data_IF_416475796658
#
_entry.id   IF_416475796658
#
_cell.length_a   1.000
_cell.length_b   1.000
_cell.length_c   1.000
_cell.angle_alpha   90.00
_cell.angle_beta   90.00
_cell.angle_gamma   90.00
#
_symmetry.space_group_name_H-M   'P 1'
#
loop_
_entity.id
_entity.type
_entity.pdbx_description
1 polymer ?
#
# COMPACT_ATOMS: atom_id res chain seq x y z
N UNK A 1 26.73 7.39 1.44
CA UNK A 1 25.70 7.36 3.09
C UNK A 1 26.15 6.35 3.69
N UNK A 2 26.96 6.76 5.08
CA UNK A 2 27.00 5.59 6.00
C UNK A 2 26.05 4.53 6.74
N UNK A 3 26.50 3.42 6.77
CA UNK A 3 25.65 2.38 6.95
C UNK A 3 24.59 2.40 8.01
N UNK A 4 25.01 3.38 9.29
CA UNK A 4 24.40 3.83 10.00
C UNK A 4 23.36 4.91 10.00
N UNK A 5 23.31 5.90 8.92
CA UNK A 5 22.18 6.53 8.80
C UNK A 5 21.24 5.72 7.73
N UNK A 6 21.52 4.72 7.11
CA UNK A 6 20.66 3.99 6.47
C UNK A 6 19.88 2.77 7.10
N UNK A 7 20.53 2.16 8.49
CA UNK A 7 19.93 1.66 9.32
C UNK A 7 19.23 2.41 10.42
N UNK A 8 19.07 3.40 10.00
CA UNK A 8 18.29 4.23 10.85
C UNK A 8 17.05 4.50 10.10
N UNK A 9 17.23 4.72 8.68
CA UNK A 9 16.19 5.14 8.07
C UNK A 9 15.09 3.86 8.09
N UNK A 10 15.74 2.64 7.53
CA UNK A 10 15.26 1.16 7.87
C UNK A 10 14.39 1.20 8.67
N UNK A 11 15.10 1.54 9.96
CA UNK A 11 14.34 1.24 11.10
C UNK A 11 13.07 2.17 11.54
N UNK A 12 13.47 3.38 11.18
CA UNK A 12 12.36 4.37 10.81
C UNK A 12 10.90 3.24 10.35
N UNK A 13 11.14 3.58 9.42
CA UNK A 13 10.07 2.92 8.02
C UNK A 13 9.23 1.63 8.30
N UNK A 14 10.55 0.98 9.17
CA UNK A 14 9.95 -0.30 9.50
C UNK A 14 9.00 -0.70 10.97
N UNK A 15 9.35 0.85 11.71
CA UNK A 15 8.38 0.70 13.06
C UNK A 15 7.16 1.49 12.55
N UNK A 16 7.32 2.92 11.17
CA UNK A 16 6.08 3.05 10.81
C UNK A 16 5.11 1.54 10.37
N UNK A 17 5.57 0.98 9.30
CA UNK A 17 4.56 -0.23 8.81
C UNK A 17 4.57 -1.29 9.80
N UNK A 18 5.06 -1.73 10.78
CA UNK A 18 4.62 -3.10 11.22
C UNK A 18 3.96 -2.11 12.64
N UNK A 19 4.02 -0.99 13.18
CA UNK A 19 3.35 -0.18 14.00
C UNK A 19 2.32 0.19 13.40
N UNK A 20 1.78 0.95 12.34
CA UNK A 20 0.61 1.17 11.66
C UNK A 20 -0.35 -0.54 11.37
N UNK A 21 0.48 -1.45 10.88
CA UNK A 21 -0.15 -2.89 10.91
C UNK A 21 -1.00 -3.22 12.01
N UNK A 22 -0.09 -2.89 13.73
CA UNK A 22 -0.59 -3.46 15.11
C UNK A 22 -1.78 -2.66 15.21
N UNK A 23 -1.52 -1.34 15.13
CA UNK A 23 -2.59 -0.20 14.89
C UNK A 23 -3.68 -0.71 14.20
N UNK A 24 -4.19 -1.49 13.09
CA UNK A 24 -4.75 -2.04 12.18
C UNK A 24 -5.74 -2.80 13.23
N UNK A 25 -5.21 -3.73 14.08
CA UNK A 25 -5.68 -4.71 15.24
C UNK A 25 -6.20 -3.89 16.28
N UNK A 26 -6.38 -2.71 16.39
CA UNK A 26 -6.91 -2.02 17.29
C UNK A 26 -7.74 -1.40 17.20
N UNK A 27 -7.75 -0.76 15.84
CA UNK A 27 -8.72 -0.02 14.99
C UNK A 27 -9.86 -0.34 14.51
N UNK A 28 -10.25 -2.07 14.37
CA UNK A 28 -10.64 -2.78 14.25
C UNK A 28 -11.78 -3.19 15.39
N UNK A 29 -11.35 -2.76 16.58
CA UNK A 29 -12.63 -2.76 17.88
C UNK A 29 -13.43 -1.73 17.41
N UNK A 30 -13.25 -0.77 17.02
CA UNK A 30 -13.80 0.85 16.03
C UNK A 30 -14.48 0.71 15.33
N UNK A 31 -13.99 0.27 13.98
CA UNK A 31 -14.05 0.68 12.67
C UNK A 31 -14.19 -1.22 11.81
N UNK A 32 -14.80 -0.78 11.02
CA UNK A 32 -14.86 -2.32 9.97
C UNK A 32 -13.97 -2.33 9.18
N UNK A 33 -13.23 -3.30 8.42
CA UNK A 33 -12.06 -3.34 7.75
C UNK A 33 -12.25 -2.15 6.44
N UNK A 34 -13.01 -2.49 5.97
CA UNK A 34 -13.67 -1.70 4.74
C UNK A 34 -13.37 -0.45 5.14
N UNK A 35 -14.19 0.88 5.97
CA UNK A 35 -13.71 1.59 6.20
C UNK A 35 -12.23 2.36 6.23
N UNK A 36 -11.37 1.55 7.29
CA UNK A 36 -9.90 1.63 7.43
C UNK A 36 -9.43 1.36 6.31
N UNK A 37 -9.49 0.08 5.18
CA UNK A 37 -9.01 0.57 3.80
C UNK A 37 -9.19 1.74 2.93
N UNK A 38 -10.41 2.01 2.91
CA UNK A 38 -10.93 3.18 1.95
C UNK A 38 -10.20 4.54 2.61
N UNK A 39 -10.38 4.83 3.99
CA UNK A 39 -9.89 6.29 4.42
C UNK A 39 -7.87 5.94 4.08
N UNK A 40 -7.67 4.97 4.42
CA UNK A 40 -5.73 4.74 4.50
C UNK A 40 -5.76 4.48 3.22
N UNK A 41 -6.80 4.18 1.73
CA UNK A 41 -6.17 3.79 0.49
C UNK A 41 -6.40 5.48 -0.02
N UNK A 42 -6.89 6.36 0.57
CA UNK A 42 -7.36 7.53 0.09
C UNK A 42 -6.26 8.54 0.52
N UNK A 43 -5.85 8.08 1.84
CA UNK A 43 -4.44 9.10 2.57
C UNK A 43 -3.54 8.43 1.53
N UNK A 44 -3.12 7.07 1.09
CA UNK A 44 -2.17 6.66 0.45
C UNK A 44 -2.22 7.38 -1.25
N UNK A 45 -3.36 7.26 -1.77
CA UNK A 45 -3.39 8.29 -2.79
C UNK A 45 -3.06 9.86 -2.67
N UNK A 46 -3.40 10.08 -2.02
CA UNK A 46 -2.93 11.80 -1.95
C UNK A 46 -1.58 12.06 -1.72
N UNK A 47 -0.80 10.83 -0.58
CA UNK A 47 0.18 10.84 -0.47
C UNK A 47 1.33 10.75 -1.73
N UNK A 48 1.13 9.61 -2.45
CA UNK A 48 1.75 9.06 -3.47
C UNK A 48 1.53 10.23 -4.35
N UNK A 49 0.23 11.26 -4.97
CA UNK A 49 0.53 11.98 -5.81
C UNK A 49 0.89 13.03 -5.76
N UNK A 50 1.04 14.09 -4.34
CA UNK A 50 1.53 14.97 -3.69
C UNK A 50 3.27 14.87 -3.65
N UNK A 51 3.87 13.40 -3.69
CA UNK A 51 4.47 13.01 -3.96
C UNK A 51 5.39 12.98 -5.16
N UNK A 52 4.60 12.50 -5.95
CA UNK A 52 4.74 12.57 -7.34
C UNK A 52 5.15 14.27 -8.00
N UNK A 53 4.22 15.01 -7.63
CA UNK A 53 4.15 16.48 -8.02
C UNK A 53 5.39 17.14 -7.36
N UNK A 54 5.63 16.98 -6.33
CA UNK A 54 7.30 17.14 -5.48
C UNK A 54 8.38 16.89 -6.13
N UNK A 55 8.63 15.18 -7.19
CA UNK A 55 9.27 14.70 -7.51
C UNK A 55 9.23 15.31 -8.82
N UNK A 56 8.77 15.58 -9.96
CA UNK A 56 8.13 16.36 -10.91
C UNK A 56 9.29 18.06 -10.64
N UNK A 57 8.63 18.35 -9.82
CA UNK A 57 9.45 20.16 -9.34
C UNK A 57 10.93 20.02 -8.91
N UNK A 58 11.34 18.73 -8.61
CA UNK A 58 13.03 18.41 -8.64
C UNK A 58 13.08 19.02 -6.95
N UNK A 59 11.78 18.97 -6.44
CA UNK A 59 11.87 19.43 -4.73
C UNK A 59 11.93 18.26 -3.78
N UNK A 60 12.57 17.17 -4.42
CA UNK A 60 12.54 16.07 -3.32
C UNK A 60 14.00 15.78 -3.28
N UNK A 61 13.78 16.03 -1.57
CA UNK A 61 15.30 15.83 -0.85
C UNK A 61 14.98 14.97 -0.05
N UNK A 62 16.37 14.28 0.42
CA UNK A 62 16.65 13.02 0.85
C UNK A 62 15.30 12.91 1.95
N UNK A 63 15.41 13.58 2.96
CA UNK A 63 14.36 13.57 4.13
C UNK A 63 12.73 13.36 3.74
N UNK A 64 12.47 14.36 2.90
CA UNK A 64 11.24 14.73 2.41
C UNK A 64 10.75 13.35 1.45
N UNK A 65 11.64 13.03 1.03
CA UNK A 65 11.29 10.89 0.24
C UNK A 65 11.29 10.35 1.14
N UNK A 66 11.91 10.16 2.50
CA UNK A 66 11.78 9.10 3.61
C UNK A 66 10.32 9.30 4.52
N UNK A 67 10.33 11.01 4.61
CA UNK A 67 8.78 11.18 5.17
C UNK A 67 7.73 10.86 4.33
N UNK A 68 7.84 11.12 2.99
CA UNK A 68 6.43 10.41 2.54
C UNK A 68 6.63 9.14 2.20
N UNK A 69 7.76 7.93 2.20
CA UNK A 69 7.46 6.61 1.77
C UNK A 69 6.74 6.19 3.49
N UNK A 70 7.47 7.25 4.65
CA UNK A 70 6.97 6.38 5.60
C UNK A 70 5.82 6.05 6.16
N UNK A 71 4.98 7.85 5.69
CA UNK A 71 3.56 7.75 5.27
C UNK A 71 2.83 6.78 4.80
N UNK A 72 3.84 6.45 3.20
CA UNK A 72 2.93 5.84 2.18
C UNK A 72 2.94 4.27 3.05
N UNK A 73 4.36 3.37 3.75
CA UNK A 73 4.03 2.47 4.66
C UNK A 73 2.79 2.24 5.97
N UNK A 74 3.26 3.16 6.58
CA UNK A 74 1.99 3.36 6.95
C UNK A 74 0.39 3.03 6.90
N UNK A 75 0.44 3.75 5.74
CA UNK A 75 -1.28 3.01 5.26
C UNK A 75 -1.28 1.96 4.49
N UNK A 76 0.01 1.30 3.85
CA UNK A 76 0.06 0.00 3.67
C UNK A 76 0.16 -0.84 4.68
N UNK A 77 0.62 -0.60 5.46
CA UNK A 77 0.39 -1.27 6.88
C UNK A 77 -0.81 -1.62 8.09
N UNK A 78 -2.04 -0.62 7.30
CA UNK A 78 -3.34 -0.67 7.55
C UNK A 78 -3.76 -1.18 6.27
N UNK A 79 -3.57 -1.15 4.98
CA UNK A 79 -4.21 -2.02 4.20
C UNK A 79 -4.00 -3.14 3.63
N UNK A 80 -2.76 -3.81 4.25
CA UNK A 80 -2.09 -5.19 3.68
C UNK A 80 -3.34 -6.30 4.67
N UNK A 81 -3.09 -5.75 5.89
CA UNK A 81 -4.09 -7.14 6.93
C UNK A 81 -5.60 -6.79 6.78
N UNK A 82 -5.99 -5.48 6.22
CA UNK A 82 -7.45 -5.66 5.87
C UNK A 82 -7.95 -6.24 4.72
N UNK A 83 -7.17 -5.69 3.67
CA UNK A 83 -7.35 -6.06 2.03
C UNK A 83 -7.66 -7.99 2.05
N UNK A 84 -6.47 -7.93 2.99
CA UNK A 84 -6.34 -9.81 3.21
C UNK A 84 -7.32 -10.72 3.68
N UNK A 85 -8.12 -10.02 4.88
CA UNK A 85 -9.14 -10.16 5.52
C UNK A 85 -10.30 -10.47 4.93
N UNK A 86 -10.63 -8.86 4.34
CA UNK A 86 -11.53 -9.12 3.47
C UNK A 86 -12.11 -10.32 2.16
N UNK A 87 -10.67 -10.30 1.76
CA UNK A 87 -10.37 -11.18 0.12
C UNK A 87 -10.65 -12.48 0.62
N UNK A 88 -10.29 -13.15 2.03
CA UNK A 88 -10.48 -14.20 2.59
C UNK A 88 -11.74 -14.51 3.04
N UNK A 89 -12.76 -13.72 3.57
CA UNK A 89 -13.70 -13.68 4.19
C UNK A 89 -14.84 -14.69 3.86
N UNK A 90 -15.04 -14.74 2.26
CA UNK A 90 -15.77 -15.22 1.69
C UNK A 90 -15.25 -16.83 1.30
N UNK A 91 -13.86 -17.26 2.08
CA UNK A 91 -13.61 -18.57 1.23
C UNK A 91 -13.55 -19.64 2.42
N UNK A 92 -14.02 -19.18 3.31
CA UNK A 92 -14.40 -20.07 4.81
C UNK A 92 -13.83 -21.61 4.79
N UNK A 93 -14.11 -22.21 3.65
CA UNK A 93 -13.98 -23.65 2.90
C UNK A 93 -12.46 -23.91 3.06
N UNK A 94 -12.18 -23.31 2.34
CA UNK A 94 -10.72 -23.22 1.23
C UNK A 94 -9.76 -22.30 1.70
N UNK A 95 -10.02 -21.89 3.00
CA UNK A 95 -9.16 -20.56 3.68
C UNK A 95 -7.70 -20.89 2.79
N UNK A 96 -7.06 -21.94 3.05
CA UNK A 96 -5.76 -22.48 2.61
C UNK A 96 -5.52 -22.37 1.39
N UNK A 97 -6.10 -22.58 -0.03
CA UNK A 97 -5.92 -22.41 -1.26
C UNK A 97 -6.33 -20.95 -1.43
N UNK A 98 -6.88 -20.44 -0.94
CA UNK A 98 -7.35 -19.22 -1.13
C UNK A 98 -5.79 -17.85 -0.38
N UNK A 99 -5.58 -17.79 0.29
CA UNK A 99 -4.47 -17.80 0.94
C UNK A 99 -3.41 -17.41 0.03
N UNK A 100 -3.05 -19.36 -0.44
CA UNK A 100 -1.72 -19.28 -1.17
C UNK A 100 -2.33 -18.35 -2.45
N UNK A 101 -3.28 -18.60 -3.42
CA UNK A 101 -3.71 -18.06 -4.68
C UNK A 101 -3.32 -16.12 -4.20
N UNK A 102 -3.77 -15.59 -3.41
CA UNK A 102 -3.73 -13.96 -2.86
C UNK A 102 -2.38 -13.92 -2.68
N UNK A 103 -1.19 -14.77 -1.91
CA UNK A 103 0.17 -14.53 -1.87
C UNK A 103 1.04 -14.70 -3.08
N UNK A 104 0.50 -15.88 -3.93
CA UNK A 104 1.18 -15.69 -5.51
C UNK A 104 0.91 -14.79 -6.49
N UNK A 105 -0.67 -13.97 -6.05
CA UNK A 105 -0.81 -13.11 -6.73
C UNK A 105 -0.02 -11.96 -6.87
N UNK A 106 -0.04 -11.39 -5.04
CA UNK A 106 0.77 -10.42 -4.83
C UNK A 106 2.51 -10.78 -5.08
N UNK A 107 2.64 -11.88 -5.48
CA UNK A 107 4.28 -12.05 -5.63
C UNK A 107 4.26 -11.30 -6.85
N UNK A 108 3.41 -12.48 -7.92
CA UNK A 108 3.29 -11.93 -9.39
C UNK A 108 3.55 -10.25 -9.90
N UNK A 109 2.64 -9.70 -9.35
CA UNK A 109 2.14 -8.08 -9.29
C UNK A 109 3.73 -7.75 -9.10
N UNK A 110 3.78 -8.14 -7.71
CA UNK A 110 5.05 -7.02 -7.35
C UNK A 110 6.62 -7.46 -8.19
N UNK A 111 6.87 -9.02 -8.78
CA UNK A 111 7.87 -8.76 -9.49
C UNK A 111 7.44 -8.38 -10.87
N UNK A 112 6.23 -7.90 -11.27
CA UNK A 112 6.13 -7.47 -12.69
C UNK A 112 5.89 -5.50 -12.21
N UNK A 113 5.77 -5.34 -11.09
CA UNK A 113 6.26 -3.98 -11.02
C UNK A 113 7.59 -3.74 -10.59
N UNK A 114 8.49 -4.42 -10.08
CA UNK A 114 9.89 -4.58 -10.01
C UNK A 114 10.60 -4.60 -11.85
N UNK A 115 9.95 -5.59 -11.79
CA UNK A 115 10.81 -5.69 -13.65
C UNK A 115 10.77 -4.20 -14.34
N UNK A 116 9.46 -3.73 -13.75
CA UNK A 116 9.39 -2.48 -14.83
C UNK A 116 9.68 -1.19 -14.66
N UNK A 117 9.83 -1.36 -13.23
CA UNK A 117 10.82 -0.24 -12.59
C UNK A 117 12.57 -0.46 -12.80
N UNK A 118 12.90 -1.59 -12.70
CA UNK A 118 14.64 -2.23 -13.31
C UNK A 118 14.56 -1.56 -15.12
N UNK A 119 13.04 -1.14 -15.63
CA UNK A 119 14.06 -0.77 -17.33
C UNK A 119 14.14 0.35 -17.06
N UNK A 120 14.44 1.43 -15.98
CA UNK A 120 14.29 2.83 -15.77
C UNK A 120 15.81 2.87 -15.29
N UNK A 121 16.24 4.09 -15.49
CA UNK A 121 17.37 4.43 -14.95
C UNK A 121 17.75 4.42 -13.36
N UNK A 122 18.71 3.93 -12.69
CA UNK A 122 18.75 4.23 -11.29
C UNK A 122 18.92 4.68 -10.78
N UNK A 123 19.32 6.34 -11.59
CA UNK A 123 19.41 7.59 -10.83
C UNK A 123 18.46 8.37 -10.75
N UNK A 124 17.58 8.44 -11.40
CA UNK A 124 15.99 8.92 -10.75
C UNK A 124 15.31 8.23 -9.80
N UNK A 125 14.76 8.60 -8.72
CA UNK A 125 14.16 8.55 -8.20
C UNK A 125 12.43 8.61 -8.23
N UNK A 126 11.95 9.21 -8.93
CA UNK A 126 10.73 9.22 -10.23
C UNK A 126 10.01 8.33 -10.35
N UNK A 127 10.69 6.88 -11.20
CA UNK A 127 10.26 6.10 -11.73
C UNK A 127 9.37 4.94 -10.50
N UNK A 128 10.36 5.19 -9.42
CA UNK A 128 9.95 4.10 -8.21
C UNK A 128 7.99 5.14 -8.11
N UNK A 129 8.26 6.55 -7.76
CA UNK A 129 7.38 7.67 -6.89
C UNK A 129 5.99 7.18 -8.28
N UNK A 130 6.11 7.21 -9.17
CA UNK A 130 5.15 7.23 -10.23
C UNK A 130 4.75 5.46 -10.64
N UNK A 131 5.47 4.41 -9.77
CA UNK A 131 4.59 3.28 -9.58
C UNK A 131 4.10 3.16 -8.36
N UNK A 132 4.29 4.13 -7.66
CA UNK A 132 3.64 3.84 -6.18
C UNK A 132 2.40 4.28 -6.30
N UNK A 133 2.69 5.58 -7.16
CA UNK A 133 1.14 6.27 -7.74
C UNK A 133 0.24 5.70 -8.41
N UNK A 134 0.51 4.91 -9.65
CA UNK A 134 -0.08 4.34 -10.48
C UNK A 134 -0.78 2.91 -9.83
N UNK A 135 0.06 2.51 -8.72
CA UNK A 135 -0.71 1.10 -7.70
C UNK A 135 -1.50 1.95 -6.95
N UNK A 136 -1.62 2.90 -6.29
CA UNK A 136 -2.71 3.48 -5.65
C UNK A 136 -3.57 3.90 -6.11
N UNK A 137 -3.29 4.56 -7.18
CA UNK A 137 -4.73 5.24 -8.01
C UNK A 137 -5.60 3.99 -8.72
N UNK A 138 -4.90 2.69 -8.78
CA UNK A 138 -5.65 1.82 -9.40
C UNK A 138 -6.24 0.91 -8.23
N UNK A 139 -5.85 0.80 -7.43
CA UNK A 139 -6.45 0.20 -5.73
C UNK A 139 -7.47 0.86 -5.15
N UNK A 140 -7.29 2.18 -5.49
CA UNK A 140 -8.60 3.14 -5.66
C UNK A 140 -9.61 3.07 -6.22
N UNK A 141 -9.62 2.55 -7.51
CA UNK A 141 -10.43 2.72 -8.66
C UNK A 141 -10.88 1.06 -8.52
N UNK A 142 -10.10 0.20 -8.11
CA UNK A 142 -10.56 -1.16 -8.04
C UNK A 142 -11.67 -1.29 -6.98
N UNK A 143 -11.21 -0.21 -5.35
CA UNK A 143 -11.98 -0.23 -4.60
C UNK A 143 -13.11 -0.06 -5.13
N UNK A 144 -13.27 1.55 -5.49
CA UNK A 144 -14.90 2.20 -6.13
C UNK A 144 -15.27 2.11 -6.74
N UNK A 145 -15.22 0.85 -7.96
CA UNK A 145 -15.73 -0.05 -8.92
C UNK A 145 -16.53 -1.02 -8.16
N UNK A 146 -15.54 -2.35 -7.54
CA UNK A 146 -16.07 -2.83 -6.60
C UNK A 146 -17.54 -2.63 -5.62
N UNK A 147 -17.24 -1.51 -4.94
CA UNK A 147 -18.22 -1.20 -4.27
C UNK A 147 -19.14 -0.74 -4.96
N UNK A 148 -19.76 -0.67 -6.52
CA UNK A 148 -20.44 -0.52 -6.97
C UNK A 148 -20.71 -1.50 -7.67
N UNK A 149 -19.93 -2.37 -8.24
CA UNK A 149 -20.47 -3.82 -8.64
C UNK A 149 -20.96 -5.19 -7.85
N UNK A 150 -20.29 -4.76 -6.71
CA UNK A 150 -21.38 -5.53 -5.35
C UNK A 150 -22.07 -4.62 -4.89
N UNK A 151 -23.51 -4.19 -5.04
CA UNK A 151 -24.67 -3.83 -4.11
C UNK A 151 -24.91 -4.87 -3.17
N UNK A 152 -25.11 -4.32 -1.63
CA UNK A 152 -25.83 -4.94 -0.98
C UNK A 152 -26.56 -6.00 -0.89
N UNK A 153 -27.27 -6.28 -1.64
CA UNK A 153 -28.43 -6.82 -2.33
C UNK A 153 -28.65 -8.53 -2.50
N UNK A 154 -27.27 -9.08 -1.70
CA UNK A 154 -27.07 -10.86 -1.89
C UNK A 154 -26.86 -10.70 -0.44
N UNK A 155 -26.84 -10.30 0.27
CA UNK A 155 -26.43 -10.59 1.97
C UNK A 155 -27.57 -10.50 3.15
N UNK A 156 -28.74 -11.24 2.64
CA UNK A 156 -29.74 -11.46 3.31
C UNK A 156 -30.33 -12.81 3.04
#
# INVERSE_FOLDING_TARGET
MDAKIYGWIFAGLSVGFIGASQVSSILLKYHTSEKIVYASLLCQAITSVLFLFLSLNGLTGLFSTIGFIFVYLCCLGLIAPNTSALALAPFNTNAGSASSLLGVSQMTLGALASTGVSLFHAKDTTPMILVMTVASVIAMIILISGKRLIPASRLG
#
